data_IF_106500604473
#
_entry.id   IF_106500604473
#
_cell.length_a   1.000
_cell.length_b   1.000
_cell.length_c   1.000
_cell.angle_alpha   90.00
_cell.angle_beta   90.00
_cell.angle_gamma   90.00
#
_symmetry.space_group_name_H-M   'P 1'
#
loop_
_entity.id
_entity.type
_entity.pdbx_description
1 polymer ?
#
# COMPACT_ATOMS: atom_id res chain seq x y z
N UNK A 1 27.26 -31.36 -21.59
CA UNK A 1 26.83 -32.29 -22.20
C UNK A 1 25.57 -33.23 -21.82
N UNK A 2 25.15 -32.87 -20.00
CA UNK A 2 24.02 -33.24 -19.79
C UNK A 2 22.79 -32.58 -19.72
N UNK A 3 22.59 -31.13 -20.29
CA UNK A 3 21.78 -31.35 -20.26
C UNK A 3 21.18 -31.38 -22.32
N UNK A 4 21.77 -31.34 -23.00
CA UNK A 4 21.70 -31.98 -24.03
C UNK A 4 21.34 -33.21 -24.61
N UNK A 5 21.24 -34.36 -23.52
CA UNK A 5 20.63 -35.30 -23.22
C UNK A 5 19.37 -35.56 -22.29
N UNK A 6 19.49 -34.70 -21.77
CA UNK A 6 18.04 -34.53 -20.91
C UNK A 6 16.66 -34.29 -22.09
N UNK A 7 17.51 -33.34 -22.90
CA UNK A 7 16.37 -32.37 -23.96
C UNK A 7 16.09 -33.72 -24.77
N UNK A 8 16.94 -34.72 -25.85
CA UNK A 8 17.25 -35.48 -26.46
C UNK A 8 16.33 -36.80 -25.79
N UNK A 9 16.43 -37.47 -24.41
CA UNK A 9 15.63 -38.39 -23.71
C UNK A 9 14.03 -37.65 -23.67
N UNK A 10 13.71 -36.49 -23.31
CA UNK A 10 12.40 -35.64 -23.13
C UNK A 10 11.88 -36.00 -24.33
N UNK A 11 11.96 -35.57 -25.38
CA UNK A 11 11.44 -35.55 -26.41
C UNK A 11 11.32 -37.32 -27.30
N UNK A 12 11.89 -37.97 -26.64
CA UNK A 12 11.55 -39.54 -27.40
C UNK A 12 10.20 -39.82 -25.77
N UNK A 13 10.28 -39.31 -25.23
CA UNK A 13 9.17 -39.72 -23.73
C UNK A 13 7.61 -39.26 -24.59
N UNK A 14 7.89 -37.96 -24.86
CA UNK A 14 6.76 -36.95 -25.34
C UNK A 14 6.11 -37.97 -26.36
N UNK A 15 6.79 -38.45 -27.32
CA UNK A 15 6.40 -39.14 -28.74
C UNK A 15 5.64 -40.36 -28.02
N UNK A 16 6.36 -41.26 -27.41
CA UNK A 16 5.66 -42.54 -26.53
C UNK A 16 4.20 -42.12 -25.80
N UNK A 17 3.93 -40.97 -25.27
CA UNK A 17 3.19 -40.44 -24.85
C UNK A 17 1.64 -40.03 -26.05
N UNK A 18 2.49 -39.33 -26.67
CA UNK A 18 1.54 -39.17 -27.82
C UNK A 18 0.50 -40.16 -28.61
N UNK A 19 1.42 -40.96 -28.73
CA UNK A 19 0.95 -42.43 -29.33
C UNK A 19 0.16 -42.88 -28.92
N UNK A 20 0.26 -43.16 -27.01
CA UNK A 20 -0.45 -44.02 -26.36
C UNK A 20 -1.84 -42.67 -26.22
N UNK A 21 -1.86 -41.84 -26.09
CA UNK A 21 -2.88 -41.05 -26.62
C UNK A 21 -3.92 -41.46 -27.78
N UNK A 22 -2.99 -41.15 -28.76
CA UNK A 22 -3.87 -41.56 -29.87
C UNK A 22 -4.62 -42.63 -30.23
N UNK A 23 -3.96 -43.56 -29.61
CA UNK A 23 -4.58 -45.30 -28.97
C UNK A 23 -5.69 -45.21 -28.27
N UNK A 24 -5.32 -44.61 -27.41
CA UNK A 24 -6.55 -44.70 -26.02
C UNK A 24 -7.64 -44.02 -26.90
N UNK A 25 -7.62 -42.67 -28.00
CA UNK A 25 -8.48 -41.51 -28.30
C UNK A 25 -9.66 -42.50 -29.30
N UNK A 26 -8.66 -43.34 -30.05
CA UNK A 26 -9.29 -44.51 -30.98
C UNK A 26 -10.21 -45.40 -30.59
N UNK A 27 -9.59 -46.13 -29.26
CA UNK A 27 -10.05 -46.84 -28.28
C UNK A 27 -11.40 -46.60 -27.43
N UNK A 28 -11.73 -45.36 -26.92
CA UNK A 28 -12.48 -44.58 -26.65
C UNK A 28 -12.88 -45.33 -25.27
N UNK A 29 -11.90 -45.85 -24.61
CA UNK A 29 -11.98 -46.18 -23.21
C UNK A 29 -12.60 -45.46 -21.92
N UNK A 30 -13.33 -45.71 -21.08
CA UNK A 30 -13.43 -45.36 -19.79
C UNK A 30 -12.83 -44.11 -18.93
N UNK A 31 -11.77 -44.47 -19.51
CA UNK A 31 -10.75 -43.07 -18.49
C UNK A 31 -10.31 -41.91 -19.77
N UNK A 32 -10.48 -42.27 -21.04
CA UNK A 32 -10.15 -41.48 -21.51
C UNK A 32 -11.28 -40.53 -21.73
N UNK A 33 -12.84 -41.27 -22.10
CA UNK A 33 -13.99 -40.13 -21.69
C UNK A 33 -13.87 -39.38 -20.42
N UNK A 34 -13.54 -40.13 -19.14
CA UNK A 34 -13.22 -39.21 -17.96
C UNK A 34 -12.05 -37.83 -18.34
N UNK A 35 -11.31 -38.40 -18.97
CA UNK A 35 -10.24 -37.72 -18.90
C UNK A 35 -10.77 -35.81 -19.68
N UNK A 36 -11.57 -36.59 -20.68
CA UNK A 36 -11.88 -35.23 -22.07
C UNK A 36 -12.96 -35.18 -21.01
N UNK A 37 -13.83 -35.19 -20.27
CA UNK A 37 -14.84 -35.01 -19.57
C UNK A 37 -14.15 -33.76 -18.79
N UNK A 38 -13.37 -34.08 -17.98
CA UNK A 38 -12.80 -33.09 -16.70
C UNK A 38 -11.91 -31.56 -17.73
N UNK A 39 -11.38 -32.23 -19.20
CA UNK A 39 -10.37 -31.26 -19.77
C UNK A 39 -11.55 -30.33 -20.45
N UNK A 40 -12.87 -30.64 -20.86
CA UNK A 40 -14.08 -29.66 -20.83
C UNK A 40 -14.57 -29.37 -19.76
N UNK A 41 -14.54 -29.68 -18.74
CA UNK A 41 -14.99 -28.75 -17.63
C UNK A 41 -14.57 -27.67 -17.13
N UNK A 42 -13.04 -27.85 -17.40
CA UNK A 42 -11.72 -27.41 -17.05
C UNK A 42 -12.00 -25.85 -18.07
N UNK A 43 -12.31 -26.05 -19.60
CA UNK A 43 -12.50 -25.34 -20.72
C UNK A 43 -13.97 -24.41 -20.27
N UNK A 44 -14.49 -25.38 -20.19
CA UNK A 44 -15.94 -24.24 -19.49
C UNK A 44 -15.67 -23.28 -18.71
N UNK A 45 -14.98 -23.81 -17.68
CA UNK A 45 -14.81 -22.93 -16.40
C UNK A 45 -13.65 -21.68 -16.73
N UNK A 46 -12.67 -21.94 -18.06
CA UNK A 46 -12.34 -20.86 -18.42
C UNK A 46 -12.89 -19.93 -19.46
N UNK A 47 -13.71 -20.47 -20.17
CA UNK A 47 -15.16 -19.67 -21.05
C UNK A 47 -15.56 -18.50 -19.60
N UNK A 48 -16.19 -19.32 -18.87
CA UNK A 48 -16.84 -18.79 -17.59
C UNK A 48 -16.41 -18.01 -17.11
N UNK A 49 -14.87 -17.99 -16.88
CA UNK A 49 -13.70 -16.59 -16.47
C UNK A 49 -13.80 -16.09 -16.99
N UNK A 50 -13.86 -16.00 -18.47
CA UNK A 50 -13.62 -14.57 -19.50
C UNK A 50 -14.65 -13.71 -19.65
N UNK A 51 -16.01 -14.53 -19.73
CA UNK A 51 -17.30 -14.23 -19.94
C UNK A 51 -17.64 -12.95 -18.77
N UNK A 52 -17.48 -13.66 -17.20
CA UNK A 52 -17.41 -12.87 -15.87
C UNK A 52 -16.24 -11.82 -16.06
N UNK A 53 -15.55 -12.09 -16.44
CA UNK A 53 -14.50 -10.64 -16.40
C UNK A 53 -15.20 -9.31 -17.53
N UNK A 54 -15.50 -10.34 -18.39
CA UNK A 54 -16.51 -8.90 -19.51
C UNK A 54 -17.66 -8.55 -18.75
N UNK A 55 -17.84 -9.32 -17.72
CA UNK A 55 -19.48 -8.40 -17.54
C UNK A 55 -19.25 -7.94 -16.21
N UNK A 56 -17.77 -8.11 -15.02
CA UNK A 56 -17.58 -7.32 -14.19
C UNK A 56 -17.12 -6.16 -14.68
N UNK A 57 -16.83 -6.11 -15.73
CA UNK A 57 -16.09 -4.82 -16.58
C UNK A 57 -17.11 -3.91 -17.13
N UNK A 58 -18.43 -4.43 -17.54
CA UNK A 58 -19.06 -3.76 -18.17
C UNK A 58 -20.17 -3.02 -17.08
N UNK A 59 -20.67 -4.57 -15.49
CA UNK A 59 -21.03 -3.63 -14.19
C UNK A 59 -20.57 -2.59 -13.48
N UNK A 60 -19.03 -2.49 -13.42
CA UNK A 60 -18.53 -1.34 -12.99
C UNK A 60 -18.19 0.16 -14.16
N UNK A 61 -18.54 0.07 -15.35
CA UNK A 61 -18.72 1.03 -16.14
C UNK A 61 -20.00 1.49 -15.94
N UNK A 62 -21.05 0.35 -16.16
CA UNK A 62 -22.69 0.78 -15.80
C UNK A 62 -22.85 1.00 -13.97
N UNK A 63 -22.23 0.99 -13.56
CA UNK A 63 -21.67 1.53 -11.78
C UNK A 63 -21.55 3.14 -12.39
N UNK A 64 -20.10 3.44 -12.94
CA UNK A 64 -19.50 4.48 -13.01
C UNK A 64 -20.17 5.89 -13.88
N UNK A 65 -21.09 4.99 -14.66
CA UNK A 65 -22.03 5.79 -15.32
C UNK A 65 -22.98 6.36 -14.64
N UNK A 66 -24.02 5.42 -14.02
CA UNK A 66 -24.87 5.80 -12.62
C UNK A 66 -24.53 6.80 -12.25
N UNK A 67 -23.39 6.90 -11.47
CA UNK A 67 -22.58 7.44 -10.48
C UNK A 67 -22.63 8.84 -11.30
N UNK A 68 -21.94 8.90 -12.03
CA UNK A 68 -21.91 10.51 -12.84
C UNK A 68 -23.07 11.01 -13.79
N UNK A 69 -24.47 10.21 -14.02
CA UNK A 69 -25.63 10.61 -14.30
C UNK A 69 -26.19 11.13 -12.59
N UNK A 70 -26.31 10.26 -11.51
CA UNK A 70 -26.45 10.82 -10.35
C UNK A 70 -26.10 12.13 -10.29
N UNK A 71 -24.72 12.43 -9.94
CA UNK A 71 -23.99 13.21 -10.12
C UNK A 71 -24.78 14.88 -10.42
N UNK A 72 -24.76 14.33 -12.02
CA UNK A 72 -25.13 15.51 -13.24
C UNK A 72 -26.43 16.01 -12.79
N UNK A 73 -27.62 14.71 -12.41
CA UNK A 73 -28.75 15.14 -11.70
C UNK A 73 -29.03 15.85 -10.85
N UNK A 74 -27.96 16.06 -10.03
CA UNK A 74 -27.83 16.16 -8.72
C UNK A 74 -27.85 17.57 -9.12
N UNK A 75 -26.63 18.46 -9.55
CA UNK A 75 -26.37 19.16 -10.22
C UNK A 75 -27.69 20.08 -10.67
N UNK A 76 -28.26 19.23 -11.47
CA UNK A 76 -29.56 20.03 -13.02
C UNK A 76 -30.52 20.36 -12.15
N UNK A 77 -30.72 19.50 -11.19
CA UNK A 77 -32.35 19.63 -10.04
C UNK A 77 -31.78 20.83 -9.11
N UNK A 78 -30.65 20.76 -9.02
CA UNK A 78 -30.50 21.95 -7.85
C UNK A 78 -30.30 23.48 -8.54
N UNK A 79 -29.68 23.35 -9.77
CA UNK A 79 -29.59 24.43 -10.81
C UNK A 79 -31.18 25.06 -10.84
N UNK A 80 -32.23 24.28 -10.86
CA UNK A 80 -33.52 24.71 -11.17
C UNK A 80 -34.29 25.17 -10.13
N UNK A 81 -34.14 24.20 -9.08
CA UNK A 81 -34.95 25.16 -7.82
C UNK A 81 -34.24 26.34 -7.48
N UNK A 82 -33.00 26.58 -7.41
CA UNK A 82 -32.54 27.69 -7.78
C UNK A 82 -32.98 28.91 -8.28
N UNK A 83 -33.28 28.75 -9.40
CA UNK A 83 -34.20 29.51 -10.67
C UNK A 83 -34.91 30.01 -10.21
N UNK A 84 -35.91 29.12 -9.68
CA UNK A 84 -37.28 29.24 -8.89
C UNK A 84 -37.27 29.90 -7.93
N UNK A 85 -36.41 30.28 -7.28
CA UNK A 85 -36.35 30.75 -5.56
C UNK A 85 -36.14 32.08 -6.29
N UNK A 86 -35.22 32.61 -7.04
CA UNK A 86 -34.74 33.30 -7.92
C UNK A 86 -36.01 34.32 -7.95
N UNK A 87 -36.56 33.22 -9.04
CA UNK A 87 -37.85 33.68 -9.86
C UNK A 87 -39.15 34.42 -8.83
N UNK A 88 -39.74 33.45 -7.82
CA UNK A 88 -39.95 33.71 -6.40
C UNK A 88 -39.57 35.48 -5.80
N UNK A 89 -38.79 35.47 -5.65
CA UNK A 89 -38.02 36.84 -4.90
C UNK A 89 -37.92 37.90 -6.01
N UNK A 90 -38.02 37.21 -7.41
CA UNK A 90 -37.65 38.45 -8.07
C UNK A 90 -39.37 39.30 -8.35
N UNK A 91 -40.80 38.14 -8.32
CA UNK A 91 -41.78 38.48 -8.35
C UNK A 91 -42.13 38.81 -7.09
N UNK A 92 -41.40 38.58 -5.81
CA UNK A 92 -41.75 39.66 -4.44
C UNK A 92 -41.37 41.06 -4.58
N UNK A 93 -40.34 41.34 -5.06
CA UNK A 93 -39.52 42.53 -5.64
C UNK A 93 -40.28 43.65 -6.45
N UNK A 94 -40.92 42.57 -7.81
CA UNK A 94 -42.05 43.13 -8.56
C UNK A 94 -43.32 43.98 -7.98
N UNK A 95 -43.34 42.71 -6.84
CA UNK A 95 -44.68 43.12 -6.66
C UNK A 95 -44.87 44.06 -5.55
N UNK A 96 -43.80 44.26 -4.08
CA UNK A 96 -43.14 45.72 -3.50
C UNK A 96 -44.42 47.22 -4.17
N UNK A 97 -44.06 47.01 -5.35
CA UNK A 97 -44.30 48.22 -6.59
C UNK A 97 -45.74 48.28 -7.18
N UNK A 98 -46.50 46.94 -6.82
CA UNK A 98 -47.98 47.15 -7.55
C UNK A 98 -49.53 46.50 -6.79
N UNK A 99 -49.03 47.20 -5.31
CA UNK A 99 -50.37 46.93 -4.60
C UNK A 99 -51.62 47.96 -5.31
N UNK A 100 -51.80 46.90 -6.15
CA UNK A 100 -53.29 47.48 -7.16
C UNK A 100 -53.77 45.90 -7.71
N UNK A 101 -54.59 45.26 -6.96
CA UNK A 101 -55.61 44.39 -7.70
C UNK A 101 -54.86 43.23 -8.20
N UNK A 102 -54.82 41.99 -7.96
CA UNK A 102 -55.43 40.86 -8.77
C UNK A 102 -55.70 39.50 -7.60
N UNK A 103 -56.71 39.09 -7.47
CA UNK A 103 -57.89 37.90 -6.48
C UNK A 103 -56.41 36.85 -6.94
N UNK A 104 -55.90 35.87 -6.24
CA UNK A 104 -55.53 34.43 -6.43
C UNK A 104 -57.02 33.76 -7.43
N UNK A 105 -56.86 33.18 -8.25
CA UNK A 105 -57.74 31.93 -8.63
C UNK A 105 -57.88 31.30 -7.41
N UNK A 106 -59.49 31.19 -7.43
CA UNK A 106 -59.56 30.08 -6.63
C UNK A 106 -59.38 28.47 -6.88
N UNK A 107 -58.62 27.84 -7.04
CA UNK A 107 -58.57 26.18 -7.56
C UNK A 107 -59.30 25.45 -6.17
N UNK A 108 -59.90 24.80 -6.88
CA UNK A 108 -61.04 23.86 -5.56
C UNK A 108 -60.20 23.17 -5.15
N UNK A 109 -60.89 22.94 -3.78
CA UNK A 109 -60.47 21.97 -2.57
C UNK A 109 -59.62 20.24 -2.57
N UNK A 110 -60.80 20.06 -4.03
CA UNK A 110 -59.87 18.57 -4.57
C UNK A 110 -58.89 18.77 -5.21
N UNK A 111 -58.19 19.86 -5.84
CA UNK A 111 -57.26 20.03 -6.42
C UNK A 111 -55.95 20.44 -5.37
N UNK A 112 -56.22 21.12 -4.83
CA UNK A 112 -55.22 20.58 -3.60
C UNK A 112 -54.98 19.69 -3.22
N UNK A 113 -56.02 19.12 -2.37
CA UNK A 113 -56.29 18.06 -1.73
C UNK A 113 -55.36 16.73 -2.74
N UNK A 114 -55.94 17.32 -4.22
CA UNK A 114 -55.16 16.22 -5.56
C UNK A 114 -53.67 16.68 -5.71
N UNK A 115 -53.58 17.50 -5.22
CA UNK A 115 -52.19 18.07 -5.71
C UNK A 115 -51.16 17.95 -3.88
N UNK A 116 -51.65 17.91 -3.24
CA UNK A 116 -51.06 17.46 -1.60
C UNK A 116 -50.88 15.83 -1.89
N UNK A 117 -51.51 14.96 -1.84
CA UNK A 117 -51.60 13.63 -1.85
C UNK A 117 -50.73 13.08 -3.02
N UNK A 118 -50.99 13.79 -4.36
CA UNK A 118 -49.95 13.49 -5.84
C UNK A 118 -48.57 14.26 -5.36
N UNK A 119 -48.46 15.18 -4.47
CA UNK A 119 -47.20 16.12 -4.20
C UNK A 119 -46.64 15.32 -3.02
N UNK A 120 -46.97 14.59 -1.95
CA UNK A 120 -46.92 13.24 -0.80
C UNK A 120 -46.15 12.31 -1.38
N UNK A 121 -46.97 11.67 -2.39
CA UNK A 121 -46.64 10.58 -2.73
C UNK A 121 -45.06 10.47 -4.29
N UNK A 122 -45.59 11.53 -4.73
CA UNK A 122 -44.43 11.81 -5.40
C UNK A 122 -43.05 12.55 -4.61
N UNK A 123 -43.34 13.37 -3.46
CA UNK A 123 -41.78 13.46 -2.55
C UNK A 123 -41.63 12.07 -1.65
N UNK A 124 -42.63 11.55 -1.32
CA UNK A 124 -42.54 10.25 -0.81
C UNK A 124 -41.18 9.24 -2.12
N UNK A 125 -42.09 9.56 -3.49
CA UNK A 125 -41.32 8.77 -4.25
C UNK A 125 -39.93 8.89 -4.99
N UNK A 126 -39.72 10.23 -4.79
CA UNK A 126 -38.21 11.17 -5.42
C UNK A 126 -37.49 10.80 -3.82
N UNK A 127 -38.15 11.26 -2.66
CA UNK A 127 -36.99 10.79 -1.57
C UNK A 127 -37.06 9.41 -1.42
N UNK A 128 -37.75 8.54 -1.80
CA UNK A 128 -37.42 6.92 -1.81
C UNK A 128 -36.52 6.94 -2.49
N UNK A 129 -36.81 7.21 -3.74
CA UNK A 129 -35.99 7.48 -5.30
C UNK A 129 -34.54 7.70 -5.00
N UNK A 130 -34.52 8.97 -4.22
CA UNK A 130 -33.20 9.99 -4.06
C UNK A 130 -32.73 8.94 -2.85
N UNK A 131 -33.21 8.37 -1.81
CA UNK A 131 -32.77 7.36 -1.05
C UNK A 131 -32.19 6.20 -1.19
N UNK A 132 -33.25 5.84 -2.19
CA UNK A 132 -32.68 4.27 -2.94
C UNK A 132 -31.87 4.32 -3.83
N UNK A 133 -31.34 5.35 -4.60
CA UNK A 133 -29.95 5.93 -5.96
C UNK A 133 -29.07 6.18 -5.33
N UNK A 134 -28.65 7.36 -4.39
CA UNK A 134 -27.63 7.86 -3.90
C UNK A 134 -27.23 6.76 -2.64
N UNK A 135 -27.76 6.25 -2.02
CA UNK A 135 -27.49 5.90 -0.81
C UNK A 135 -26.59 4.49 -1.14
N UNK A 136 -27.31 3.99 -2.20
CA UNK A 136 -27.07 2.34 -2.96
C UNK A 136 -26.02 2.96 -3.70
N UNK A 137 -25.69 3.91 -4.74
CA UNK A 137 -24.47 3.94 -5.27
C UNK A 137 -23.21 3.86 -3.79
N UNK A 138 -22.98 4.42 -3.14
CA UNK A 138 -21.89 3.90 -2.01
C UNK A 138 -22.12 3.10 -1.77
N UNK A 139 -22.94 1.70 -1.70
CA UNK A 139 -22.57 0.96 -1.49
C UNK A 139 -21.80 -0.11 -3.06
N UNK A 140 -22.12 0.51 -4.31
CA UNK A 140 -21.30 -0.10 -5.29
C UNK A 140 -19.99 0.12 -5.26
N UNK A 141 -19.37 0.72 -4.47
CA UNK A 141 -17.88 1.42 -4.12
C UNK A 141 -17.51 -0.15 -4.03
N UNK A 142 -18.45 -1.47 -3.47
CA UNK A 142 -18.03 -3.00 -3.14
C UNK A 142 -17.07 -3.08 -4.92
N UNK A 143 -17.86 -2.78 -5.85
CA UNK A 143 -17.18 -3.27 -7.77
C UNK A 143 -15.97 -2.79 -7.60
N UNK A 144 -15.66 -1.15 -6.69
CA UNK A 144 -14.31 -0.67 -7.40
C UNK A 144 -13.00 -1.97 -6.99
N UNK A 145 -13.16 -2.33 -5.88
CA UNK A 145 -12.48 -3.39 -4.99
C UNK A 145 -12.22 -4.64 -5.89
N UNK A 146 -13.80 -5.09 -6.60
CA UNK A 146 -13.87 -5.88 -7.71
C UNK A 146 -13.19 -6.02 -9.15
N UNK A 147 -13.23 -4.49 -9.65
CA UNK A 147 -12.46 -4.10 -11.02
C UNK A 147 -10.57 -4.10 -10.35
N UNK A 148 -10.43 -3.73 -8.81
CA UNK A 148 -9.16 -3.56 -8.78
C UNK A 148 -8.75 -4.80 -8.94
N UNK A 149 -9.47 -6.04 -8.34
CA UNK A 149 -8.87 -7.26 -8.64
C UNK A 149 -8.60 -7.62 -9.54
N UNK A 150 -9.43 -7.08 -10.40
CA UNK A 150 -9.84 -7.71 -12.33
C UNK A 150 -8.77 -6.98 -13.32
N UNK A 151 -8.30 -5.59 -12.79
CA UNK A 151 -7.03 -5.02 -13.04
C UNK A 151 -5.61 -5.28 -12.74
N UNK A 152 -5.97 -6.17 -11.41
CA UNK A 152 -4.13 -6.72 -11.30
C UNK A 152 -3.91 -8.10 -11.60
N UNK A 153 -5.21 -8.60 -12.43
CA UNK A 153 -5.06 -9.68 -13.31
C UNK A 153 -5.61 -11.16 -12.59
N UNK A 154 -5.75 -10.92 -11.61
CA UNK A 154 -6.41 -12.24 -10.53
C UNK A 154 -6.84 -13.16 -11.35
N UNK A 155 -8.11 -12.62 -11.57
CA UNK A 155 -8.79 -13.72 -12.57
C UNK A 155 -8.24 -13.86 -14.10
N UNK A 156 -7.98 -13.29 -14.15
CA UNK A 156 -6.89 -13.65 -16.04
C UNK A 156 -5.50 -14.03 -15.66
N UNK A 157 -4.91 -14.40 -14.91
CA UNK A 157 -3.11 -14.66 -14.45
C UNK A 157 -3.56 -16.19 -13.92
N UNK A 158 -3.52 -17.10 -14.92
CA UNK A 158 -3.32 -18.68 -14.77
C UNK A 158 -3.88 -19.32 -13.81
N UNK A 159 -4.58 -20.50 -14.03
CA UNK A 159 -4.83 -21.72 -13.54
C UNK A 159 -3.68 -21.53 -12.05
N UNK A 160 -2.42 -21.50 -12.37
CA UNK A 160 -1.45 -21.82 -11.65
C UNK A 160 -1.24 -20.78 -10.40
N UNK A 161 -1.98 -19.65 -10.47
CA UNK A 161 -1.79 -18.49 -9.27
C UNK A 161 -2.78 -19.51 -8.35
N UNK A 162 -4.26 -19.93 -9.07
CA UNK A 162 -5.12 -20.57 -8.25
C UNK A 162 -4.82 -21.72 -7.52
N UNK A 163 -4.12 -22.54 -8.30
CA UNK A 163 -3.67 -23.52 -7.32
C UNK A 163 -2.74 -23.47 -6.70
N UNK A 164 -1.61 -22.67 -6.24
CA UNK A 164 -0.97 -22.35 -5.56
C UNK A 164 -1.68 -21.64 -4.57
N UNK A 165 -2.42 -21.05 -4.79
CA UNK A 165 -3.20 -20.68 -3.56
C UNK A 165 -4.00 -21.69 -2.92
N UNK A 166 -4.98 -22.62 -3.56
CA UNK A 166 -5.24 -23.69 -2.82
C UNK A 166 -4.37 -24.74 -2.28
N UNK A 167 -2.63 -25.04 -2.67
CA UNK A 167 -2.14 -25.72 -1.76
C UNK A 167 -1.99 -24.95 -0.93
N UNK A 168 -1.77 -23.33 -0.65
CA UNK A 168 -1.56 -23.00 0.64
C UNK A 168 -2.84 -21.97 1.27
N UNK A 169 -3.56 -22.77 0.57
CA UNK A 169 -5.02 -22.35 1.78
C UNK A 169 -5.35 -20.95 1.61
N UNK A 170 -4.85 -20.10 0.62
CA UNK A 170 -5.44 -18.88 0.45
C UNK A 170 -6.40 -18.52 -0.62
N UNK A 171 -7.28 -17.51 -0.19
CA UNK A 171 -8.35 -17.70 -1.08
C UNK A 171 -7.78 -16.34 -2.10
N UNK A 172 -7.35 -16.79 -3.47
CA UNK A 172 -7.07 -15.69 -4.15
C UNK A 172 -8.27 -14.52 -4.79
N UNK A 173 -9.59 -15.53 -4.16
CA UNK A 173 -10.68 -14.38 -4.45
C UNK A 173 -11.06 -13.09 -3.55
N UNK A 174 -10.33 -13.37 -2.73
CA UNK A 174 -10.59 -12.10 -1.26
C UNK A 174 -10.04 -11.02 -1.85
N UNK A 175 -10.97 -9.98 -1.63
CA UNK A 175 -10.60 -8.22 -2.42
C UNK A 175 -9.48 -7.63 -0.82
N UNK A 176 -9.35 -8.27 0.38
CA UNK A 176 -8.63 -8.28 1.32
C UNK A 176 -7.03 -8.63 0.98
N UNK A 177 -7.20 -9.78 0.19
CA UNK A 177 -5.97 -10.49 -0.64
C UNK A 177 -5.12 -9.71 -1.60
N UNK A 178 -6.14 -9.13 -2.60
CA UNK A 178 -6.26 -8.10 -3.59
C UNK A 178 -5.57 -6.57 -3.42
N UNK A 179 -5.89 -6.29 -2.24
CA UNK A 179 -5.58 -4.77 -1.93
C UNK A 179 -4.19 -5.14 -1.34
N UNK A 180 -4.04 -6.26 -0.33
CA UNK A 180 -2.87 -6.09 0.62
C UNK A 180 -1.44 -6.05 -0.82
N UNK A 181 -1.69 -7.01 -1.60
CA UNK A 181 -1.15 -7.51 -3.30
C UNK A 181 -0.96 -5.69 -3.79
N UNK A 182 -2.01 -4.74 -4.10
CA UNK A 182 -1.97 -3.95 -4.79
C UNK A 182 -0.75 -2.90 -3.85
N UNK A 183 -0.94 -2.30 -2.76
CA UNK A 183 -0.11 -1.64 -1.72
C UNK A 183 1.47 -2.62 -1.60
N UNK A 184 1.59 -3.84 -2.14
CA UNK A 184 3.14 -4.42 -1.76
C UNK A 184 3.66 -4.06 -3.65
N UNK A 185 3.16 -4.64 -4.52
CA UNK A 185 3.71 -4.53 -5.62
C UNK A 185 3.42 -3.04 -6.27
N UNK A 186 2.55 -2.08 -6.13
CA UNK A 186 2.75 -0.79 -6.48
C UNK A 186 2.73 0.65 -5.28
N UNK A 187 3.46 0.11 -4.53
CA UNK A 187 2.85 1.02 -3.12
C UNK A 187 2.31 2.49 -3.68
N UNK A 188 3.56 3.33 -4.39
CA UNK A 188 2.32 4.86 -4.90
C UNK A 188 1.61 4.74 -5.44
N UNK A 189 1.18 4.11 -6.31
CA UNK A 189 0.38 4.02 -7.37
C UNK A 189 -1.30 3.63 -6.72
N UNK A 190 -1.10 2.33 -5.93
CA UNK A 190 -2.26 2.16 -5.06
C UNK A 190 -2.68 3.02 -4.15
N UNK A 191 -1.64 3.41 -3.54
CA UNK A 191 -1.64 4.78 -2.24
C UNK A 191 -2.22 5.90 -3.10
N UNK A 192 -2.23 6.21 -3.70
CA UNK A 192 -2.75 6.90 -4.62
C UNK A 192 -3.86 6.99 -5.41
N UNK A 193 -4.28 6.23 -5.96
CA UNK A 193 -5.45 5.79 -6.45
C UNK A 193 -6.89 5.70 -4.88
N UNK A 194 -6.19 5.04 -4.12
CA UNK A 194 -6.66 5.24 -2.65
C UNK A 194 -7.37 6.32 -2.22
N UNK A 195 -6.50 7.41 -2.42
CA UNK A 195 -6.74 8.43 -1.59
C UNK A 195 -7.73 9.06 -2.68
N UNK A 196 -7.06 9.64 -4.06
CA UNK A 196 -8.64 9.32 -5.69
C UNK A 196 -9.49 9.60 -5.24
N UNK A 197 -10.11 8.18 -4.92
CA UNK A 197 -11.46 7.29 -4.97
C UNK A 197 -12.08 8.36 -3.20
N UNK A 198 -11.26 8.07 -1.96
CA UNK A 198 -11.70 8.18 -0.64
C UNK A 198 -11.90 10.28 -0.62
N UNK A 199 -11.04 10.99 -1.54
CA UNK A 199 -11.50 12.63 -1.53
C UNK A 199 -12.78 12.63 -2.76
N UNK A 200 -13.10 11.81 -3.85
CA UNK A 200 -14.26 12.29 -4.19
C UNK A 200 -15.12 11.81 -3.21
N UNK A 201 -15.59 10.44 -3.03
CA UNK A 201 -16.21 9.59 -2.17
C UNK A 201 -16.69 10.69 -0.62
N UNK A 202 -15.98 11.17 -0.22
CA UNK A 202 -16.53 12.29 1.19
C UNK A 202 -16.52 13.24 0.42
N UNK A 203 -15.89 14.10 0.02
CA UNK A 203 -16.41 15.07 -0.94
C UNK A 203 -18.02 14.96 -1.30
N UNK A 204 -18.45 14.10 -1.87
CA UNK A 204 -19.73 13.76 -2.61
C UNK A 204 -20.51 13.48 -1.82
N UNK A 205 -20.08 12.88 -0.61
CA UNK A 205 -21.20 12.83 0.84
C UNK A 205 -20.91 13.56 1.18
N UNK A 206 -20.06 14.35 1.66
CA UNK A 206 -20.40 15.57 2.62
C UNK A 206 -21.42 16.82 1.53
N UNK A 207 -20.92 17.37 0.61
CA UNK A 207 -21.90 18.16 -0.40
C UNK A 207 -23.29 17.42 -0.66
N UNK A 208 -23.55 16.10 -0.35
CA UNK A 208 -25.09 15.71 -0.24
C UNK A 208 -25.66 16.27 1.21
N UNK A 209 -25.10 15.83 2.24
CA UNK A 209 -25.32 16.04 3.54
C UNK A 209 -25.68 17.68 3.94
N UNK A 210 -25.03 18.38 3.47
CA UNK A 210 -24.79 19.91 3.37
C UNK A 210 -25.64 20.97 2.61
N UNK A 211 -25.49 20.19 1.70
CA UNK A 211 -26.62 20.72 0.54
C UNK A 211 -28.32 21.55 0.80
N UNK A 212 -28.34 22.67 0.63
CA UNK A 212 -29.47 23.56 1.32
C UNK A 212 -29.25 24.22 2.54
N UNK A 213 -28.32 23.46 3.65
CA UNK A 213 -28.12 24.04 4.90
C UNK A 213 -27.35 24.65 5.29
N UNK A 214 -26.18 24.94 4.15
CA UNK A 214 -25.19 25.76 4.38
C UNK A 214 -24.89 26.09 3.38
N UNK A 215 -25.09 27.67 3.16
CA UNK A 215 -24.20 28.56 2.18
C UNK A 215 -22.93 28.63 1.37
N UNK A 216 -22.15 28.40 2.12
CA UNK A 216 -20.59 27.99 2.20
C UNK A 216 -20.28 26.80 1.32
N UNK A 217 -21.16 25.91 1.85
CA UNK A 217 -21.31 24.27 0.67
C UNK A 217 -22.03 24.08 -0.41
N UNK A 218 -22.14 25.09 -0.71
CA UNK A 218 -23.42 25.00 -1.85
C UNK A 218 -23.19 24.36 -3.25
N UNK A 219 -21.27 24.28 -3.48
CA UNK A 219 -20.84 23.26 -4.55
C UNK A 219 -19.79 22.52 -4.18
N UNK A 220 -19.70 21.83 -5.47
CA UNK A 220 -19.29 20.47 -4.79
C UNK A 220 -17.58 21.30 -4.81
N UNK A 221 -17.22 22.06 -5.77
CA UNK A 221 -15.69 22.50 -5.52
C UNK A 221 -15.34 22.99 -3.98
N UNK A 222 -16.24 23.54 -3.20
CA UNK A 222 -15.92 24.11 -1.93
C UNK A 222 -16.23 23.04 -0.71
N UNK A 223 -16.87 21.67 -1.05
CA UNK A 223 -16.70 20.24 -0.46
C UNK A 223 -15.50 19.55 -1.15
N UNK A 224 -14.58 19.70 -2.19
CA UNK A 224 -13.70 18.86 -2.24
C UNK A 224 -12.80 20.12 -1.35
N UNK A 225 -12.57 21.26 -1.87
CA UNK A 225 -11.17 22.08 -1.19
C UNK A 225 -11.45 21.37 0.23
N UNK A 226 -12.72 21.84 1.25
CA UNK A 226 -12.70 21.79 2.80
C UNK A 226 -12.12 19.86 3.01
N UNK A 227 -12.53 19.12 2.01
CA UNK A 227 -12.09 17.91 2.23
C UNK A 227 -10.31 17.20 1.93
N UNK A 228 -9.75 18.26 1.05
CA UNK A 228 -8.65 18.01 0.88
C UNK A 228 -7.75 18.80 2.01
N UNK A 229 -8.44 20.15 2.76
CA UNK A 229 -7.89 20.66 3.55
C UNK A 229 -8.04 19.95 5.15
N UNK A 230 -9.00 19.33 5.09
CA UNK A 230 -9.25 18.47 6.04
C UNK A 230 -8.02 17.09 6.75
N UNK A 231 -7.79 16.45 5.40
CA UNK A 231 -7.26 15.47 5.13
C UNK A 231 -5.89 15.42 4.91
N UNK A 232 -5.50 16.78 4.81
CA UNK A 232 -4.26 17.20 5.29
C UNK A 232 -3.79 17.89 6.40
N UNK A 233 -4.84 17.86 7.10
CA UNK A 233 -4.59 18.38 8.93
C UNK A 233 -4.27 19.83 8.72
N UNK A 234 -4.36 20.31 7.44
CA UNK A 234 -3.71 22.30 7.29
C UNK A 234 -5.39 23.06 8.12
N UNK A 235 -6.65 22.38 8.01
CA UNK A 235 -7.89 22.61 8.78
C UNK A 235 -7.57 24.67 8.44
N UNK A 236 -8.16 25.10 7.97
CA UNK A 236 -8.05 26.43 7.73
C UNK A 236 -9.26 27.10 8.57
N UNK A 237 -10.20 26.36 9.11
CA UNK A 237 -11.52 26.72 9.41
C UNK A 237 -12.80 27.59 9.18
N UNK A 238 -12.36 27.73 7.74
CA UNK A 238 -12.59 29.28 7.00
C UNK A 238 -14.07 28.02 6.20
N UNK A 239 -14.44 27.25 6.42
CA UNK A 239 -15.79 26.21 5.86
C UNK A 239 -16.14 25.09 6.88
N UNK A 240 -16.64 25.16 7.14
CA UNK A 240 -17.06 23.77 8.55
C UNK A 240 -18.37 23.00 7.83
N UNK A 241 -18.72 22.23 8.28
CA UNK A 241 -19.99 21.69 7.97
C UNK A 241 -20.86 21.58 9.24
N UNK A 242 -22.14 22.14 9.18
CA UNK A 242 -23.07 22.54 9.75
C UNK A 242 -24.03 21.69 10.99
N UNK A 243 -24.42 20.78 10.20
CA UNK A 243 -25.35 19.59 10.26
C UNK A 243 -24.30 18.32 10.89
N UNK A 244 -25.17 17.50 11.62
CA UNK A 244 -24.71 16.54 12.28
C UNK A 244 -24.22 15.21 11.42
N UNK A 245 -25.16 15.16 10.25
CA UNK A 245 -24.79 14.44 9.27
C UNK A 245 -23.13 14.74 8.55
N UNK A 246 -23.07 15.66 8.23
CA UNK A 246 -21.61 16.47 7.72
C UNK A 246 -20.38 16.47 8.39
N UNK A 247 -20.87 16.71 9.93
CA UNK A 247 -19.73 16.16 10.67
C UNK A 247 -19.25 14.99 11.37
N UNK A 248 -20.03 13.87 10.93
CA UNK A 248 -19.33 12.82 11.04
C UNK A 248 -18.59 12.55 9.92
N UNK A 249 -19.96 12.73 9.00
CA UNK A 249 -19.38 12.05 7.35
C UNK A 249 -17.53 12.62 7.29
N UNK A 250 -17.17 14.17 7.33
CA UNK A 250 -16.07 14.82 7.57
C UNK A 250 -14.95 14.31 8.47
N UNK A 251 -15.99 13.41 9.22
CA UNK A 251 -14.68 12.78 10.63
C UNK A 251 -14.23 11.33 9.99
N UNK A 252 -15.18 10.70 9.35
CA UNK A 252 -14.95 9.53 8.44
C UNK A 252 -14.11 9.43 8.06
N UNK A 253 -14.23 10.60 6.59
CA UNK A 253 -13.47 10.93 5.61
C UNK A 253 -11.83 10.77 6.19
N UNK A 254 -11.93 11.96 7.44
CA UNK A 254 -10.88 12.65 7.65
C UNK A 254 -9.68 11.32 7.96
N UNK A 255 -10.12 9.90 9.09
CA UNK A 255 -9.67 9.55 10.02
C UNK A 255 -9.30 8.51 8.38
N UNK A 256 -9.93 7.72 7.77
CA UNK A 256 -9.56 7.11 6.29
C UNK A 256 -8.40 7.70 5.82
N UNK A 257 -8.93 8.99 4.86
CA UNK A 257 -7.83 9.71 3.82
C UNK A 257 -6.52 10.29 4.44
N UNK A 258 -6.66 10.63 5.89
CA UNK A 258 -5.90 11.07 6.72
C UNK A 258 -4.50 10.02 7.27
N UNK A 259 -5.04 8.81 7.44
CA UNK A 259 -4.40 7.68 7.39
C UNK A 259 -3.92 7.27 5.69
N UNK A 260 -4.18 7.77 4.81
CA UNK A 260 -4.01 7.01 3.97
C UNK A 260 -2.86 7.90 2.66
N UNK A 261 -3.02 8.94 3.53
CA UNK A 261 -1.96 10.48 3.01
C UNK A 261 -0.90 10.02 3.41
N UNK A 262 -1.04 10.00 4.96
CA UNK A 262 0.50 9.50 5.94
C UNK A 262 0.87 8.37 5.64
N UNK A 263 0.11 7.40 4.68
CA UNK A 263 0.61 6.37 3.95
C UNK A 263 1.69 6.63 2.89
N UNK A 264 0.83 7.55 2.04
CA UNK A 264 1.56 8.20 1.16
C UNK A 264 2.70 8.79 1.14
N UNK A 265 2.91 9.64 1.93
CA UNK A 265 3.97 10.39 2.46
C UNK A 265 5.27 9.36 2.53
N UNK A 266 4.59 8.59 3.27
CA UNK A 266 5.77 7.47 3.98
C UNK A 266 6.30 6.45 2.51
N UNK A 267 5.36 6.44 1.80
CA UNK A 267 6.11 5.45 0.82
C UNK A 267 6.88 6.17 -0.29
N UNK A 268 6.19 7.91 -0.65
CA UNK A 268 7.35 8.41 -1.37
C UNK A 268 8.82 8.62 -0.48
N UNK A 269 8.62 9.02 0.74
CA UNK A 269 10.17 9.29 1.41
C UNK A 269 10.62 7.66 1.30
N UNK A 270 10.34 6.97 1.51
CA UNK A 270 11.04 5.61 1.67
C UNK A 270 11.56 5.66 0.29
N UNK A 271 10.97 5.09 -0.91
CA UNK A 271 11.59 5.46 -2.34
C UNK A 271 12.35 6.42 -2.39
N UNK A 272 12.16 7.76 -2.39
CA UNK A 272 12.50 8.85 -2.18
C UNK A 272 14.80 8.48 -1.47
N UNK A 273 14.41 7.77 -0.13
CA UNK A 273 15.80 7.60 0.61
C UNK A 273 16.26 6.17 0.33
N UNK A 274 15.42 5.25 -0.72
CA UNK A 274 15.99 3.95 -1.07
C UNK A 274 17.57 3.96 -1.44
N UNK A 275 18.28 3.49 -0.66
CA UNK A 275 19.69 3.60 -1.38
C UNK A 275 20.09 2.57 -2.65
N UNK A 276 20.12 3.00 -3.76
CA UNK A 276 20.05 1.82 -4.62
C UNK A 276 21.16 0.59 -4.55
N UNK A 277 20.65 -0.49 -6.11
CA UNK A 277 21.87 -1.34 -5.14
C UNK A 277 23.72 -0.84 -5.29
N UNK A 278 23.32 -0.17 -6.63
CA UNK A 278 24.84 0.69 -6.63
C UNK A 278 25.76 1.78 -6.23
N UNK A 279 24.59 2.67 -5.28
CA UNK A 279 24.81 3.22 -4.34
C UNK A 279 25.31 2.14 -3.13
N UNK A 280 24.75 1.23 -2.64
CA UNK A 280 25.04 0.50 -1.70
C UNK A 280 26.00 -0.20 -1.95
N UNK A 281 26.79 -0.50 -3.33
CA UNK A 281 28.25 -0.99 -3.51
C UNK A 281 29.20 0.14 -3.12
N UNK A 282 28.81 1.41 -3.49
CA UNK A 282 29.44 2.35 -3.24
C UNK A 282 30.15 2.64 -1.91
N UNK A 283 28.60 2.68 -1.09
CA UNK A 283 28.53 2.67 0.54
C UNK A 283 29.70 1.53 1.21
N UNK A 284 29.06 0.31 0.74
CA UNK A 284 30.36 -0.99 1.10
C UNK A 284 31.68 -0.49 1.28
N UNK A 285 32.19 0.03 -0.11
CA UNK A 285 33.56 0.18 -0.30
C UNK A 285 33.93 1.62 1.15
N UNK A 286 33.24 2.47 1.25
CA UNK A 286 33.19 3.74 2.00
C UNK A 286 33.91 3.20 3.04
N UNK A 287 32.67 2.10 3.74
CA UNK A 287 32.61 1.37 5.15
C UNK A 287 34.01 0.92 5.35
N UNK A 288 34.41 0.14 3.96
CA UNK A 288 35.63 -0.50 4.25
C UNK A 288 36.67 -0.07 4.75
N UNK A 289 37.03 1.11 3.45
CA UNK A 289 38.18 2.28 3.49
C UNK A 289 38.08 2.85 5.18
N UNK A 290 36.85 3.04 5.56
CA UNK A 290 37.00 3.34 7.45
C UNK A 290 37.15 2.29 7.92
N UNK A 291 37.04 1.21 7.95
CA UNK A 291 37.29 0.16 8.55
C UNK A 291 38.63 -0.42 9.09
N UNK A 292 39.57 -0.23 7.85
CA UNK A 292 40.92 -0.71 7.75
C UNK A 292 41.61 0.91 8.22
N UNK A 293 41.02 1.64 8.46
CA UNK A 293 41.92 3.30 8.95
C UNK A 293 41.71 3.13 10.28
N UNK A 294 40.66 2.76 11.56
CA UNK A 294 40.20 2.31 12.25
C UNK A 294 41.48 1.67 12.80
N UNK A 295 41.19 0.14 11.78
CA UNK A 295 42.65 -1.03 12.33
C UNK A 295 43.74 -0.21 12.53
N UNK A 296 43.90 0.31 11.59
CA UNK A 296 45.72 0.98 11.56
C UNK A 296 45.74 1.88 13.18
N UNK A 297 45.03 2.57 13.21
CA UNK A 297 44.93 3.44 14.44
C UNK A 297 44.58 2.73 15.78
N UNK A 298 44.16 1.62 15.73
CA UNK A 298 44.21 0.96 16.97
C UNK A 298 45.26 -0.05 17.36
N UNK A 299 45.57 -0.26 15.91
CA UNK A 299 47.33 -0.99 16.01
C UNK A 299 48.45 0.07 16.22
N UNK A 300 48.43 1.01 15.85
CA UNK A 300 49.06 2.01 15.86
C UNK A 300 49.40 2.43 17.63
N UNK A 301 47.60 2.72 18.23
CA UNK A 301 47.93 3.09 19.52
C UNK A 301 48.27 1.84 20.67
N UNK A 302 47.87 0.65 20.30
CA UNK A 302 48.50 -0.55 20.83
C UNK A 302 49.42 -1.03 20.72
N UNK A 303 50.56 -0.51 19.91
CA UNK A 303 52.02 -0.49 19.27
C UNK A 303 52.52 0.77 20.83
N UNK A 304 51.88 1.51 20.76
CA UNK A 304 52.92 3.04 21.44
C UNK A 304 52.29 2.30 23.07
N UNK A 305 51.20 1.91 23.45
CA UNK A 305 50.63 1.85 24.41
C UNK A 305 51.61 0.55 25.12
N UNK A 306 52.15 -0.13 24.52
CA UNK A 306 53.04 -1.76 24.63
C UNK A 306 54.47 -1.38 24.81
N UNK A 307 55.04 -0.14 23.65
CA UNK A 307 56.51 0.53 23.44
C UNK A 307 56.25 1.09 25.21
N UNK A 308 55.25 2.23 25.47
CA UNK A 308 55.50 3.08 27.17
C UNK A 308 55.45 1.95 28.10
N UNK A 309 55.02 1.11 28.19
CA UNK A 309 55.22 -0.18 29.05
C UNK A 309 56.64 -0.71 29.13
N UNK A 310 56.81 -1.43 28.48
CA UNK A 310 58.14 -1.86 28.24
C UNK A 310 58.89 -1.05 28.54
N UNK A 311 59.41 0.24 28.06
CA UNK A 311 60.56 1.15 28.70
C UNK A 311 60.36 1.29 30.10
N UNK A 312 59.18 1.85 30.56
CA UNK A 312 58.93 1.98 32.04
C UNK A 312 59.02 1.26 32.63
N UNK A 313 59.39 -0.17 32.61
CA UNK A 313 59.71 -1.66 33.19
C UNK A 313 60.14 -1.15 34.50
N UNK A 314 61.36 -0.37 34.78
CA UNK A 314 61.94 -0.16 35.94
C UNK A 314 61.14 0.44 36.96
N UNK A 315 59.47 1.22 37.07
CA UNK A 315 58.64 1.36 37.33
C UNK A 315 57.15 0.46 37.63
N UNK A 316 57.48 0.05 38.17
CA UNK A 316 56.17 -0.98 38.11
C UNK A 316 54.75 -0.34 38.51
N UNK A 317 54.20 0.33 37.41
CA UNK A 317 52.75 1.14 37.73
C UNK A 317 51.67 0.04 37.22
N UNK A 318 50.56 0.11 37.82
CA UNK A 318 49.45 -1.11 37.61
C UNK A 318 48.96 0.36 36.64
N UNK A 319 48.55 0.86 36.45
CA UNK A 319 47.84 2.20 35.11
C UNK A 319 48.33 1.58 34.07
N UNK A 320 49.75 1.38 33.34
CA UNK A 320 50.22 1.08 32.71
C UNK A 320 49.56 -0.49 31.82
N UNK A 321 49.49 -1.29 32.70
CA UNK A 321 48.64 -2.52 32.42
C UNK A 321 47.13 -2.67 31.51
N UNK A 322 46.71 -1.47 32.72
CA UNK A 322 45.40 -1.84 32.34
C UNK A 322 45.15 -0.91 30.69
N UNK A 323 45.75 0.32 30.82
CA UNK A 323 45.91 0.43 29.32
C UNK A 323 46.41 0.18 27.94
N UNK A 324 47.14 -1.33 28.16
CA UNK A 324 47.72 -1.69 27.62
C UNK A 324 46.57 -3.12 27.22
N UNK A 325 46.02 -3.48 27.98
CA UNK A 325 44.82 -4.25 27.58
C UNK A 325 43.40 -3.81 27.71
N UNK A 326 43.19 -2.60 27.78
CA UNK A 326 41.98 -1.65 27.17
C UNK A 326 42.43 -1.63 25.75
N UNK A 327 43.65 -1.30 25.01
CA UNK A 327 44.15 -1.25 23.81
C UNK A 327 43.94 -2.66 23.03
N UNK A 328 44.57 -3.37 23.60
CA UNK A 328 43.92 -4.95 22.83
C UNK A 328 43.23 -5.28 23.19
N UNK A 329 41.86 -5.12 23.25
CA UNK A 329 40.60 -5.48 23.79
C UNK A 329 39.80 -4.68 22.81
N UNK A 330 40.30 -3.29 22.60
CA UNK A 330 39.49 -2.57 21.44
C UNK A 330 40.07 -2.97 20.35
N UNK A 331 40.91 -3.49 19.89
CA UNK A 331 41.71 -4.15 18.69
C UNK A 331 41.12 -5.29 18.22
N UNK A 332 40.89 -5.95 19.54
CA UNK A 332 40.21 -7.31 18.93
C UNK A 332 38.99 -7.53 18.78
N UNK A 333 38.06 -6.63 19.07
CA UNK A 333 36.56 -5.50 19.11
C UNK A 333 36.45 -5.30 17.36
N UNK A 334 37.68 -4.42 17.40
CA UNK A 334 37.59 -3.97 16.02
C UNK A 334 37.63 -5.09 14.83
N UNK A 335 38.26 -6.57 15.11
CA UNK A 335 38.83 -7.38 14.31
C UNK A 335 37.27 -8.31 14.29
N UNK A 336 36.84 -8.38 15.14
CA UNK A 336 35.10 -8.47 14.99
C UNK A 336 34.33 -8.57 14.29
N UNK A 337 34.49 -6.45 14.26
CA UNK A 337 33.16 -6.05 13.36
C UNK A 337 33.71 -6.02 12.07
N UNK A 338 34.34 -6.72 11.30
CA UNK A 338 34.80 -6.75 9.71
C UNK A 338 33.45 -6.99 8.97
N UNK A 339 33.49 -5.76 8.17
CA UNK A 339 31.99 -5.92 7.01
C UNK A 339 32.47 -7.67 6.36
N UNK A 340 31.01 -7.60 6.07
CA UNK A 340 30.62 -8.99 5.25
C UNK A 340 31.57 -9.29 3.66
N UNK A 341 32.52 -10.40 3.77
CA UNK A 341 33.67 -10.39 2.55
C UNK A 341 33.58 -10.19 0.80
N UNK A 342 32.09 -9.50 0.85
CA UNK A 342 31.90 -9.37 -0.98
C UNK A 342 33.43 -8.90 -1.45
N UNK A 343 33.86 -8.02 -0.70
CA UNK A 343 35.34 -7.32 -1.35
C UNK A 343 36.38 -7.79 -1.26
N UNK A 344 36.77 -8.57 0.11
CA UNK A 344 38.14 -8.97 0.42
C UNK A 344 38.07 -10.21 -0.76
N UNK A 345 37.15 -11.02 -1.17
CA UNK A 345 37.57 -11.68 -2.04
C UNK A 345 38.14 -11.56 -3.64
N UNK A 346 37.89 -10.14 -3.74
CA UNK A 346 38.24 -9.58 -4.89
C UNK A 346 40.13 -9.20 -5.03
N UNK A 347 40.34 -9.20 -4.50
CA UNK A 347 41.79 -9.03 -3.71
C UNK A 347 42.55 -10.63 -3.70
N UNK A 348 42.40 -11.62 -3.86
CA UNK A 348 42.46 -12.80 -3.53
C UNK A 348 41.62 -13.56 -5.51
N UNK A 349 42.86 -13.47 -6.24
CA UNK A 349 42.40 -13.58 -7.25
C UNK A 349 42.28 -15.70 -7.78
N UNK A 350 41.48 -16.00 -7.01
CA UNK A 350 41.28 -17.57 -6.80
C UNK A 350 39.97 -18.14 -6.51
N UNK A 351 38.88 -16.98 -6.25
CA UNK A 351 37.78 -17.61 -5.18
C UNK A 351 36.15 -17.18 -6.13
N UNK A 352 36.55 -16.80 -7.83
CA UNK A 352 34.99 -16.80 -8.54
C UNK A 352 34.73 -17.93 -8.91
N UNK A 353 35.40 -18.98 -8.78
CA UNK A 353 34.68 -20.34 -8.75
C UNK A 353 33.72 -21.05 -8.26
N UNK A 354 33.35 -21.06 -6.75
CA UNK A 354 32.53 -22.08 -6.01
C UNK A 354 31.74 -21.26 -5.97
N UNK A 355 30.93 -20.64 -6.16
CA UNK A 355 29.60 -19.85 -5.23
C UNK A 355 28.59 -19.94 -6.44
N UNK A 356 28.10 -20.90 -7.60
CA UNK A 356 26.96 -21.02 -8.36
C UNK A 356 26.09 -22.44 -8.16
N UNK A 357 26.56 -23.17 -6.98
CA UNK A 357 26.24 -24.63 -6.99
C UNK A 357 25.37 -24.75 -5.76
N UNK A 358 25.55 -23.92 -4.52
CA UNK A 358 24.99 -24.19 -3.14
C UNK A 358 24.57 -23.35 -2.78
N UNK A 359 23.70 -22.36 -3.32
CA UNK A 359 23.15 -20.75 -3.06
C UNK A 359 21.70 -21.00 -2.22
N UNK A 360 21.08 -22.15 -1.77
CA UNK A 360 19.48 -22.14 -0.93
C UNK A 360 19.91 -22.55 0.49
N UNK A 361 20.46 -23.84 0.44
CA UNK A 361 21.15 -24.50 1.47
C UNK A 361 21.85 -23.21 2.41
N UNK A 362 22.87 -22.67 2.15
CA UNK A 362 23.99 -21.98 2.47
C UNK A 362 22.99 -20.64 3.14
N UNK A 363 22.09 -20.16 1.97
CA UNK A 363 21.64 -19.11 2.23
C UNK A 363 20.46 -18.89 3.66
N UNK A 364 20.18 -19.98 4.10
CA UNK A 364 19.30 -19.83 5.10
C UNK A 364 20.22 -20.28 6.06
N UNK A 365 21.50 -20.70 6.39
CA UNK A 365 22.56 -21.03 7.08
C UNK A 365 23.21 -19.68 7.15
N UNK A 366 23.38 -18.92 6.37
CA UNK A 366 24.10 -17.63 6.28
C UNK A 366 23.05 -16.43 6.77
N UNK A 367 21.83 -16.56 6.77
CA UNK A 367 20.64 -15.69 7.25
C UNK A 367 20.92 -15.78 8.93
N UNK A 368 20.80 -17.15 9.03
CA UNK A 368 20.51 -17.67 10.49
C UNK A 368 21.63 -17.09 11.37
N UNK A 369 23.24 -17.67 10.37
CA UNK A 369 24.48 -16.89 11.05
C UNK A 369 24.89 -15.30 11.63
N UNK A 370 23.81 -14.71 10.54
CA UNK A 370 23.57 -13.00 10.44
C UNK A 370 22.92 -12.52 11.53
N UNK A 371 21.89 -13.36 11.94
CA UNK A 371 21.17 -13.41 13.04
C UNK A 371 21.98 -13.12 14.13
N UNK A 372 22.61 -14.73 14.58
CA UNK A 372 23.33 -14.62 15.66
C UNK A 372 24.61 -13.79 15.63
N UNK A 373 25.35 -13.49 14.35
CA UNK A 373 25.71 -12.43 14.72
C UNK A 373 25.53 -10.79 15.08
N UNK A 374 24.80 -10.78 14.62
CA UNK A 374 24.11 -9.07 15.08
C UNK A 374 23.76 -8.81 16.02
N UNK A 375 23.00 -10.07 17.14
CA UNK A 375 22.71 -10.39 18.40
C UNK A 375 24.39 -10.22 19.37
N UNK A 376 24.68 -10.94 18.88
CA UNK A 376 26.31 -10.83 19.94
C UNK A 376 26.86 -9.34 19.55
N UNK A 377 26.85 -8.83 18.25
CA UNK A 377 27.43 -7.27 17.66
C UNK A 377 26.26 -6.34 18.86
N UNK A 378 25.12 -6.26 18.96
CA UNK A 378 24.24 -5.64 19.47
C UNK A 378 25.00 -5.59 21.42
N UNK A 379 24.91 -7.33 21.94
CA UNK A 379 25.63 -7.35 23.63
C UNK A 379 26.86 -6.86 23.50
N UNK A 380 27.98 -6.59 22.63
CA UNK A 380 29.43 -6.28 22.29
C UNK A 380 29.44 -5.02 22.36
N UNK A 381 28.32 -4.26 21.56
CA UNK A 381 28.27 -2.75 21.61
C UNK A 381 28.06 -1.84 23.04
N UNK A 382 27.14 -3.20 23.67
CA UNK A 382 26.33 -2.81 25.05
C UNK A 382 27.47 -2.53 25.88
N UNK A 383 28.09 -3.77 26.07
CA UNK A 383 29.48 -3.79 27.29
C UNK A 383 30.70 -3.29 26.91
N UNK A 384 30.42 -2.41 25.71
CA UNK A 384 31.61 -1.73 25.07
C UNK A 384 31.43 0.11 25.78
N UNK A 385 29.90 0.16 25.70
CA UNK A 385 29.50 1.43 26.42
C UNK A 385 29.67 1.60 27.54
N UNK A 386 29.12 0.21 28.24
CA UNK A 386 29.06 0.11 30.21
C UNK A 386 30.37 0.01 30.45
N UNK A 387 31.95 -0.26 29.77
CA UNK A 387 32.99 -0.35 30.06
C UNK A 387 33.03 0.94 30.06
N UNK A 388 32.64 1.59 28.82
CA UNK A 388 33.42 3.32 28.70
C UNK A 388 32.91 3.94 29.54
N UNK A 389 31.43 4.08 29.97
CA UNK A 389 31.23 4.65 31.19
C UNK A 389 32.08 4.45 32.50
N UNK A 390 32.14 2.90 32.89
CA UNK A 390 32.96 2.92 34.05
C UNK A 390 34.08 3.39 34.18
N UNK A 391 35.13 3.10 32.62
CA UNK A 391 36.40 3.80 32.85
C UNK A 391 36.56 5.54 32.79
N UNK A 392 35.12 6.11 32.65
CA UNK A 392 34.93 7.45 32.85
C UNK A 392 34.63 7.71 34.19
N UNK A 393 33.89 7.33 34.93
CA UNK A 393 33.43 7.50 36.41
C UNK A 393 34.93 7.16 37.26
N UNK A 394 35.58 6.23 36.50
CA UNK A 394 36.65 6.01 37.90
C UNK A 394 37.79 6.83 37.61
N UNK A 395 38.07 7.44 36.13
CA UNK A 395 38.63 8.83 36.00
C UNK A 395 38.65 10.13 37.19
N UNK A 396 36.89 10.37 36.30
CA UNK A 396 36.60 11.30 37.59
C UNK A 396 36.91 11.27 39.06
N UNK A 397 36.57 10.26 39.55
CA UNK A 397 36.63 9.62 41.00
C UNK A 397 38.19 9.74 41.35
N UNK A 398 39.48 10.11 40.18
CA UNK A 398 40.66 9.93 40.54
C UNK A 398 41.46 11.20 40.31
N UNK A 399 40.41 12.06 40.34
CA UNK A 399 40.66 13.63 40.20
C UNK A 399 40.50 14.50 41.37
N UNK A 400 39.41 13.39 42.42
CA UNK A 400 39.71 14.54 43.85
C UNK A 400 40.81 13.55 44.26
#
# INVERSE_FOLDING_TARGET
MLHHNASAAATGRARVYENQLRERSQANDSLWRASVETLQSLDRVHKLGRTRYALENAMLAFAVIAILCVVVESELIWTDIQRDDWLLSAEELSNSSARVAQQPPMFSTAFQALKCVLSASTLALVVALVLRYHVLVFLRIYLLGRFLRNWLGFDSSSYTVQLIGAFHRVDVLSIWFTIKYAFQKFPFLSTTLALLVDWILTSAALNFVERGTNDRLTNINEAVWLTIVTMTSVGYGEVAPRTLGGKLTIVFGAIVGGTIFTCLLRVVLIDALLVTPQEKIVLDVVYFHEFIRKQKEAAAFLIQQTWKYHRDQQNQDSKYKHRVYGAAEAFRLLRFTQPSSSFASLNSSSAVVASSSLTNATSKQLEHLQGQMKLRRAQSMHTLHVTTQLFRNIAETSSE
#
